data_IF_072932108068
#
_entry.id   IF_072932108068
#
_cell.length_a   1.000
_cell.length_b   1.000
_cell.length_c   1.000
_cell.angle_alpha   90.00
_cell.angle_beta   90.00
_cell.angle_gamma   90.00
#
_symmetry.space_group_name_H-M   'P 1'
#
loop_
_entity.id
_entity.type
_entity.pdbx_description
1 polymer ?
#
# COMPACT_ATOMS: atom_id res chain seq x y z
N UNK A 1 6.36 -38.82 -21.69
CA UNK A 1 7.45 -38.08 -20.58
C UNK A 1 6.69 -36.81 -20.89
N UNK A 2 6.50 -36.17 -19.83
CA UNK A 2 5.87 -34.97 -19.81
C UNK A 2 6.39 -33.86 -19.37
N UNK A 3 7.19 -32.90 -19.87
CA UNK A 3 7.83 -31.76 -18.99
C UNK A 3 7.50 -30.48 -19.48
N UNK A 4 7.39 -29.74 -18.17
CA UNK A 4 6.87 -28.31 -18.05
C UNK A 4 7.94 -27.56 -17.64
N UNK A 5 8.37 -26.42 -18.47
CA UNK A 5 8.81 -25.32 -17.79
C UNK A 5 8.14 -24.36 -17.35
N UNK A 6 8.62 -23.64 -16.12
CA UNK A 6 8.04 -23.22 -14.46
C UNK A 6 8.95 -21.75 -14.65
N UNK A 7 8.23 -20.93 -14.54
CA UNK A 7 8.30 -19.84 -14.39
C UNK A 7 8.11 -19.23 -12.57
N UNK A 8 9.21 -18.21 -11.69
CA UNK A 8 8.42 -17.69 -10.74
C UNK A 8 8.48 -16.41 -10.93
N UNK A 9 6.83 -15.64 -10.86
CA UNK A 9 6.92 -14.54 -10.32
C UNK A 9 7.11 -14.08 -9.67
N UNK A 10 7.67 -13.07 -8.83
CA UNK A 10 8.46 -12.47 -7.75
C UNK A 10 7.75 -10.62 -8.15
N UNK A 11 6.94 -10.16 -6.81
CA UNK A 11 6.85 -8.68 -7.33
C UNK A 11 8.15 -7.88 -6.70
N UNK A 12 8.31 -6.65 -7.82
CA UNK A 12 9.42 -5.91 -7.56
C UNK A 12 8.98 -4.90 -6.73
N UNK A 13 8.95 -4.81 -5.88
CA UNK A 13 8.44 -3.66 -5.01
C UNK A 13 9.51 -3.94 -4.13
N UNK A 14 9.74 -2.37 -3.83
CA UNK A 14 10.50 -2.04 -2.72
C UNK A 14 9.65 -0.59 -1.96
N UNK A 15 9.47 -0.18 -1.18
CA UNK A 15 8.71 0.94 0.11
C UNK A 15 9.94 1.75 0.04
N UNK A 16 9.71 3.10 -0.01
CA UNK A 16 10.47 4.49 0.03
C UNK A 16 9.47 4.78 1.43
N UNK A 17 9.09 4.84 2.14
CA UNK A 17 8.44 5.71 3.04
C UNK A 17 6.97 4.39 3.92
N UNK A 18 6.82 4.77 5.09
CA UNK A 18 5.41 4.04 6.02
C UNK A 18 4.50 4.22 4.80
N UNK A 19 4.26 5.44 4.65
CA UNK A 19 2.92 6.13 3.84
C UNK A 19 3.59 7.10 2.52
N UNK A 20 3.50 6.65 1.38
CA UNK A 20 3.95 7.30 0.35
C UNK A 20 2.59 7.41 -0.49
N UNK A 21 2.53 8.87 -0.72
CA UNK A 21 1.44 9.71 -1.72
C UNK A 21 2.09 10.31 -2.86
N UNK A 22 1.63 9.67 -4.08
CA UNK A 22 2.39 9.61 -4.90
C UNK A 22 1.64 10.14 -6.37
N UNK A 23 1.72 11.33 -6.65
CA UNK A 23 1.35 12.21 -7.73
C UNK A 23 1.82 13.88 -7.09
N UNK A 24 1.07 14.83 -7.63
CA UNK A 24 1.38 15.97 -7.97
C UNK A 24 0.38 16.78 -7.32
N UNK A 25 0.54 17.91 -6.53
CA UNK A 25 -1.07 18.59 -5.87
C UNK A 25 -1.76 17.78 -4.96
N UNK A 26 -0.88 16.69 -4.60
CA UNK A 26 -1.48 15.86 -3.38
C UNK A 26 -2.49 16.05 -2.13
N UNK A 27 -3.22 15.63 -1.67
CA UNK A 27 -4.42 16.29 -0.34
C UNK A 27 -4.33 15.47 0.47
N UNK A 28 -4.30 15.79 1.64
CA UNK A 28 -4.04 14.61 2.66
C UNK A 28 -5.07 15.76 4.00
N UNK A 29 -5.78 14.66 5.03
CA UNK A 29 -5.89 14.91 5.74
C UNK A 29 -5.92 13.80 6.85
N UNK A 30 -5.28 14.38 8.02
CA UNK A 30 -4.70 13.82 9.26
C UNK A 30 -5.51 13.87 10.53
N UNK A 31 -5.54 12.39 11.25
CA UNK A 31 -6.59 12.79 12.29
C UNK A 31 -5.99 13.41 13.73
N UNK A 32 -6.83 14.23 14.50
CA UNK A 32 -6.21 14.66 15.55
C UNK A 32 -6.29 13.06 16.80
N UNK A 33 -5.97 12.44 16.63
CA UNK A 33 -6.21 11.75 17.71
C UNK A 33 -4.54 10.89 18.28
N UNK A 34 -4.57 11.22 19.84
CA UNK A 34 -2.99 10.83 20.33
C UNK A 34 -2.40 10.01 19.81
N UNK A 35 -3.37 8.71 19.20
CA UNK A 35 -2.17 7.49 19.61
C UNK A 35 -2.28 6.94 17.75
N UNK A 36 -2.82 7.76 16.97
CA UNK A 36 -2.97 7.23 15.31
C UNK A 36 -1.29 8.39 14.76
N UNK A 37 -0.46 7.58 14.52
CA UNK A 37 1.06 7.33 13.83
C UNK A 37 1.75 7.33 12.88
N UNK A 38 2.22 8.11 11.74
CA UNK A 38 2.61 7.40 10.81
C UNK A 38 4.55 7.26 11.19
N UNK A 39 4.89 5.80 10.94
CA UNK A 39 5.97 5.79 11.54
C UNK A 39 6.97 4.92 10.43
N UNK A 40 8.09 5.50 9.88
CA UNK A 40 8.82 4.79 9.01
C UNK A 40 9.98 3.79 10.01
N UNK A 41 10.24 4.27 10.74
CA UNK A 41 11.51 3.32 11.65
C UNK A 41 10.52 1.94 11.64
N UNK A 42 11.72 0.87 10.89
CA UNK A 42 11.42 -0.39 10.55
C UNK A 42 10.74 -1.09 11.68
N UNK A 43 10.12 -2.26 11.84
CA UNK A 43 9.86 -2.98 13.10
C UNK A 43 9.48 -3.87 12.84
N UNK A 44 9.68 -4.87 13.71
CA UNK A 44 10.03 -6.77 13.04
C UNK A 44 8.38 -7.13 12.97
N UNK A 45 8.15 -7.93 12.17
CA UNK A 45 6.83 -7.98 11.66
C UNK A 45 6.52 -9.16 10.94
N UNK A 46 5.53 -9.81 10.90
CA UNK A 46 5.28 -10.59 9.65
C UNK A 46 6.14 -11.75 9.54
N UNK A 47 6.50 -12.62 11.25
CA UNK A 47 7.00 -13.68 11.13
C UNK A 47 8.92 -13.30 10.96
N UNK A 48 9.12 -11.94 10.36
CA UNK A 48 10.11 -11.47 11.10
C UNK A 48 10.79 -11.29 11.74
N UNK A 49 11.96 -11.06 12.79
CA UNK A 49 12.48 -10.64 13.54
C UNK A 49 13.65 -9.46 13.45
N UNK A 50 14.33 -9.41 12.49
CA UNK A 50 15.24 -8.25 12.08
C UNK A 50 14.84 -7.21 11.08
N UNK A 51 15.36 -6.02 11.51
CA UNK A 51 14.52 -4.50 11.23
C UNK A 51 15.84 -4.19 10.55
N UNK A 52 15.39 -3.76 8.84
CA UNK A 52 16.08 -3.31 7.90
C UNK A 52 16.48 -1.50 8.14
N UNK A 53 16.36 -0.57 7.35
CA UNK A 53 17.09 0.56 7.74
C UNK A 53 15.59 1.37 7.58
N UNK A 54 15.73 2.33 8.55
CA UNK A 54 14.53 3.51 8.39
C UNK A 54 14.35 4.20 7.34
N UNK A 55 12.87 3.98 6.77
CA UNK A 55 12.42 5.02 5.91
C UNK A 55 11.58 6.70 6.62
N UNK A 56 11.10 7.05 5.62
CA UNK A 56 10.85 8.68 5.62
C UNK A 56 9.39 7.95 6.03
N UNK A 57 8.98 8.71 7.21
CA UNK A 57 7.56 8.78 8.09
C UNK A 57 6.65 8.63 6.21
N UNK A 58 6.63 9.89 6.29
CA UNK A 58 5.71 10.38 4.80
C UNK A 58 6.49 10.48 3.58
N UNK A 59 6.55 9.74 2.79
CA UNK A 59 6.92 10.07 1.39
C UNK A 59 6.27 10.71 0.41
N UNK A 60 6.44 11.97 -0.06
CA UNK A 60 5.78 12.74 -1.23
C UNK A 60 6.36 12.87 -2.40
N UNK A 61 6.74 13.23 -3.58
CA UNK A 61 6.86 13.32 -4.82
C UNK A 61 7.27 14.76 -5.31
N UNK A 62 7.20 15.65 -4.64
CA UNK A 62 7.55 17.31 -4.87
C UNK A 62 7.63 18.25 -3.47
N UNK A 63 8.48 19.31 -3.40
CA UNK A 63 8.45 20.10 -2.71
C UNK A 63 7.15 21.02 -1.69
N UNK A 64 6.25 21.36 -3.05
CA UNK A 64 5.10 21.80 -2.66
C UNK A 64 4.38 20.62 -1.67
N UNK A 65 4.33 19.74 -1.87
CA UNK A 65 3.68 18.46 -1.15
C UNK A 65 3.57 17.90 -0.42
N UNK A 66 4.92 18.00 0.15
CA UNK A 66 6.21 18.05 1.36
C UNK A 66 5.42 18.94 2.01
N UNK A 67 4.81 20.49 1.90
CA UNK A 67 4.90 21.62 2.97
C UNK A 67 3.46 21.27 3.04
N UNK A 68 2.49 20.82 1.85
CA UNK A 68 1.19 20.90 2.08
C UNK A 68 0.53 19.35 3.20
N UNK A 69 1.42 18.61 2.53
CA UNK A 69 1.16 17.38 3.62
C UNK A 69 1.56 17.48 5.25
N UNK A 70 2.50 18.10 5.44
CA UNK A 70 3.37 19.14 6.58
C UNK A 70 2.17 19.79 7.71
N UNK A 71 1.43 20.40 6.77
CA UNK A 71 0.48 21.65 7.02
C UNK A 71 -0.56 21.06 6.99
N UNK A 72 -1.18 19.83 6.88
CA UNK A 72 -2.19 18.82 7.51
C UNK A 72 -2.28 17.92 8.72
N UNK A 73 -0.76 17.73 8.96
CA UNK A 73 -0.52 17.39 10.02
C UNK A 73 -0.65 18.24 11.43
N UNK A 74 -1.87 18.22 12.67
CA UNK A 74 -2.22 18.85 13.18
C UNK A 74 -1.15 19.17 14.49
N UNK A 75 -1.09 20.37 14.61
CA UNK A 75 0.18 20.90 15.50
C UNK A 75 0.50 19.93 16.64
N UNK A 76 -0.08 19.76 17.87
CA UNK A 76 -0.15 18.19 18.52
C UNK A 76 -0.02 17.36 18.48
N UNK A 77 0.44 16.83 16.64
CA UNK A 77 0.33 15.41 17.18
C UNK A 77 1.32 15.27 15.50
N UNK A 78 2.42 16.48 15.39
CA UNK A 78 3.70 16.60 14.86
C UNK A 78 4.72 15.35 15.20
N UNK A 79 4.66 15.15 16.60
CA UNK A 79 5.48 14.04 17.20
C UNK A 79 4.93 12.21 17.21
N UNK A 80 4.15 12.97 15.95
CA UNK A 80 3.18 10.97 15.77
C UNK A 80 3.95 10.44 14.54
N UNK A 81 4.46 11.16 13.92
CA UNK A 81 4.98 11.43 12.36
C UNK A 81 6.48 11.31 12.44
N UNK A 82 7.38 9.92 12.36
CA UNK A 82 9.03 9.76 12.87
C UNK A 82 8.97 8.95 11.52
N UNK A 83 10.20 8.92 11.09
CA UNK A 83 11.34 7.72 10.34
C UNK A 83 12.71 8.83 9.97
N UNK A 84 13.09 8.71 8.95
CA UNK A 84 14.85 8.63 8.98
C UNK A 84 15.07 10.10 9.22
N UNK A 85 13.95 10.98 8.74
CA UNK A 85 14.34 12.45 9.00
C UNK A 85 15.44 12.80 9.82
N UNK A 86 14.86 12.13 10.86
CA UNK A 86 15.57 12.87 12.41
C UNK A 86 15.03 13.75 13.18
N UNK A 87 13.97 14.01 12.36
CA UNK A 87 12.40 15.51 12.91
C UNK A 87 11.19 15.00 12.48
N UNK A 88 10.60 15.42 13.53
CA UNK A 88 9.22 15.53 13.60
C UNK A 88 8.38 16.34 13.15
N UNK A 89 7.09 16.88 12.15
CA UNK A 89 6.80 15.18 11.72
C UNK A 89 7.91 15.16 10.50
N UNK A 90 8.10 14.15 10.18
CA UNK A 90 8.91 13.21 9.34
C UNK A 90 8.17 12.84 7.50
N UNK A 91 7.92 14.45 6.95
CA UNK A 91 7.27 14.60 5.50
C UNK A 91 8.71 14.54 4.83
N UNK A 92 8.76 13.95 3.76
CA UNK A 92 10.14 14.03 2.82
C UNK A 92 9.87 13.93 1.57
N UNK A 93 10.16 14.42 0.75
CA UNK A 93 10.38 14.29 -0.97
C UNK A 93 11.21 13.15 -1.49
N UNK A 94 10.56 12.12 -1.83
CA UNK A 94 11.07 10.63 -2.19
C UNK A 94 11.18 10.63 -3.83
N UNK A 95 10.76 11.79 -4.48
CA UNK A 95 11.27 11.34 -6.17
C UNK A 95 12.61 10.78 -6.65
N UNK A 96 13.66 10.92 -5.75
CA UNK A 96 14.81 10.58 -6.28
C UNK A 96 15.53 9.34 -5.50
N UNK A 97 14.62 8.33 -4.72
CA UNK A 97 14.96 7.44 -4.03
C UNK A 97 13.50 6.39 -4.37
N UNK A 98 12.56 6.85 -5.21
CA UNK A 98 11.19 6.28 -6.02
C UNK A 98 12.00 5.37 -6.92
N UNK A 99 11.62 3.87 -7.07
CA UNK A 99 12.28 3.07 -7.71
C UNK A 99 11.51 3.28 -8.93
N UNK A 100 12.42 3.39 -10.29
CA UNK A 100 11.63 3.10 -11.59
C UNK A 100 10.42 2.48 -11.84
N UNK A 101 9.86 1.21 -11.48
CA UNK A 101 8.91 1.19 -11.55
C UNK A 101 7.83 1.64 -10.75
N UNK A 102 7.88 2.49 -9.90
CA UNK A 102 6.71 3.22 -9.10
C UNK A 102 6.43 4.66 -9.14
N UNK A 103 7.33 4.99 -10.12
CA UNK A 103 7.25 6.61 -10.94
C UNK A 103 6.49 7.28 -12.12
N UNK A 104 5.93 6.34 -12.57
CA UNK A 104 4.85 6.94 -13.76
C UNK A 104 3.83 6.30 -13.49
N UNK A 105 2.41 6.80 -14.66
CA UNK A 105 1.28 6.12 -14.62
C UNK A 105 1.45 4.98 -15.29
N UNK A 106 2.32 4.20 -16.41
CA UNK A 106 2.43 3.39 -17.13
C UNK A 106 3.27 2.46 -16.62
N UNK A 107 4.28 2.75 -15.57
CA UNK A 107 5.01 1.63 -14.62
C UNK A 107 3.97 1.20 -13.16
N UNK A 108 3.28 2.02 -12.78
CA UNK A 108 2.53 1.67 -11.65
C UNK A 108 1.05 0.86 -12.41
N UNK A 109 0.76 0.93 -13.35
CA UNK A 109 -0.13 -0.18 -13.99
C UNK A 109 0.39 -1.38 -14.21
N UNK A 110 1.42 -1.17 -15.12
CA UNK A 110 2.71 -2.11 -15.06
C UNK A 110 2.27 -3.50 -13.77
N UNK A 111 3.04 -2.91 -12.69
CA UNK A 111 3.10 -3.35 -11.47
C UNK A 111 1.92 -3.57 -10.93
N UNK A 112 0.68 -2.80 -11.22
CA UNK A 112 -0.74 -3.14 -10.54
C UNK A 112 -1.57 -4.67 -11.83
N UNK A 113 -1.04 -4.67 -12.89
CA UNK A 113 -1.02 -5.67 -13.78
C UNK A 113 -0.35 -7.07 -13.56
N UNK A 114 0.58 -6.93 -13.23
CA UNK A 114 1.53 -7.75 -12.36
C UNK A 114 0.80 -8.53 -11.19
N UNK A 115 0.32 -7.98 -10.24
CA UNK A 115 0.00 -8.46 -9.33
C UNK A 115 -1.24 -8.90 -9.39
N UNK A 116 -2.23 -8.40 -10.51
CA UNK A 116 -3.41 -8.84 -10.79
C UNK A 116 -3.31 -10.36 -11.32
N UNK A 117 -2.29 -10.44 -12.15
CA UNK A 117 -2.01 -12.49 -12.46
C UNK A 117 -1.64 -12.98 -11.47
N UNK A 118 -0.90 -12.65 -10.36
CA UNK A 118 -0.34 -13.08 -9.21
C UNK A 118 -1.70 -13.49 -8.34
N UNK A 119 -2.97 -12.79 -8.62
CA UNK A 119 -4.29 -12.88 -7.26
C UNK A 119 -4.30 -14.58 -6.51
N UNK A 120 -4.58 -14.59 -5.22
CA UNK A 120 -4.79 -16.16 -5.02
C UNK A 120 -6.38 -16.51 -4.69
N UNK A 121 -6.79 -15.25 -5.21
CA UNK A 121 -8.42 -15.53 -5.42
C UNK A 121 -9.27 -14.62 -6.37
N UNK A 122 -10.40 -14.65 -6.41
CA UNK A 122 -10.59 -14.43 -7.88
C UNK A 122 -10.96 -12.69 -8.01
N UNK A 123 -10.20 -12.10 -8.63
CA UNK A 123 -10.31 -10.27 -8.66
C UNK A 123 -11.86 -9.64 -8.28
N UNK A 124 -11.51 -9.09 -7.31
CA UNK A 124 -13.28 -8.37 -6.49
C UNK A 124 -13.57 -7.41 -7.82
N UNK A 125 -14.58 -7.33 -7.88
CA UNK A 125 -15.33 -6.10 -8.80
C UNK A 125 -15.75 -5.18 -7.22
N UNK A 126 -15.33 -3.49 -7.64
CA UNK A 126 -16.46 -2.91 -7.14
C UNK A 126 -17.34 -1.87 -7.07
N UNK A 127 -18.11 -1.27 -6.70
CA UNK A 127 -18.09 -1.26 -4.99
C UNK A 127 -18.30 -2.48 -4.31
N UNK A 128 -17.34 -2.65 -3.80
CA UNK A 128 -17.22 -4.15 -2.73
C UNK A 128 -17.20 -3.69 -1.28
N UNK A 129 -17.76 -4.54 -0.21
CA UNK A 129 -17.94 -4.27 0.84
C UNK A 129 -17.38 -5.03 1.78
N UNK A 130 -16.79 -6.07 1.73
CA UNK A 130 -16.55 -7.23 2.32
C UNK A 130 -15.50 -8.01 1.41
N UNK A 131 -14.63 -8.57 1.88
CA UNK A 131 -13.61 -9.69 1.29
C UNK A 131 -13.86 -11.21 2.02
N UNK A 132 -13.90 -11.72 1.05
CA UNK A 132 -13.90 -13.19 1.39
C UNK A 132 -13.04 -14.02 2.37
N UNK A 133 -11.89 -13.95 1.99
CA UNK A 133 -10.48 -14.25 2.56
C UNK A 133 -10.08 -12.60 2.36
N UNK A 134 -9.28 -12.28 3.90
CA UNK A 134 -8.35 -11.21 4.13
C UNK A 134 -6.86 -11.71 4.35
N UNK A 135 -6.67 -13.10 4.24
CA UNK A 135 -5.50 -13.67 4.68
C UNK A 135 -5.30 -14.09 6.29
N UNK A 136 -4.33 -14.60 6.56
CA UNK A 136 -3.63 -14.84 7.90
C UNK A 136 -2.33 -15.02 7.75
N UNK A 137 -1.43 -14.32 9.13
CA UNK A 137 0.10 -14.80 8.85
C UNK A 137 0.31 -15.80 8.44
N UNK A 138 -0.32 -16.99 8.88
CA UNK A 138 0.36 -18.30 8.06
C UNK A 138 0.64 -18.09 6.30
N UNK A 139 -0.93 -17.82 6.01
CA UNK A 139 -1.35 -17.58 4.46
C UNK A 139 -1.92 -16.59 3.98
N UNK A 140 -1.08 -15.69 3.85
CA UNK A 140 -0.88 -14.45 3.24
C UNK A 140 -2.09 -14.71 2.04
N UNK A 141 -2.70 -13.22 1.25
CA UNK A 141 -3.23 -13.31 0.24
C UNK A 141 -2.47 -12.20 -0.65
N UNK A 142 -2.97 -12.51 -1.88
CA UNK A 142 -2.58 -11.32 -2.98
C UNK A 142 -3.85 -11.13 -3.38
N UNK A 143 -4.71 -9.58 -2.84
CA UNK A 143 -6.26 -9.59 -3.60
C UNK A 143 -6.23 -8.31 -4.27
N UNK A 144 -6.63 -8.54 -5.35
CA UNK A 144 -7.05 -7.45 -6.02
C UNK A 144 -8.59 -6.75 -6.63
N UNK A 145 -8.80 -5.65 -6.08
CA UNK A 145 -10.24 -5.07 -6.49
C UNK A 145 -10.08 -3.90 -7.55
N UNK A 146 -10.92 -4.26 -8.37
CA UNK A 146 -11.01 -3.26 -9.64
C UNK A 146 -12.42 -2.78 -9.59
N UNK A 147 -12.31 -1.67 -8.60
CA UNK A 147 -13.41 -0.43 -8.58
C UNK A 147 -12.94 0.13 -6.58
N UNK A 148 -14.06 0.35 -6.08
CA UNK A 148 -13.83 0.76 -4.92
C UNK A 148 -14.12 -0.58 -3.85
N UNK A 149 -13.44 -0.34 -2.52
CA UNK A 149 -13.23 -1.06 -1.19
C UNK A 149 -13.75 -0.27 0.19
N UNK A 150 -14.85 -0.82 1.00
CA UNK A 150 -15.56 -0.48 1.82
C UNK A 150 -15.35 -1.85 2.67
N UNK A 151 -14.19 -1.24 3.47
CA UNK A 151 -13.76 -2.55 4.95
C UNK A 151 -14.27 -1.85 6.35
N UNK A 152 -15.36 -2.53 6.71
CA UNK A 152 -16.04 -2.03 7.85
C UNK A 152 -15.77 -3.42 8.97
N UNK A 153 -16.24 -2.60 10.60
CA UNK A 153 -15.94 -3.54 11.73
C UNK A 153 -14.65 -3.40 12.23
N UNK A 154 -14.23 -4.95 11.97
CA UNK A 154 -12.77 -5.59 12.98
C UNK A 154 -12.21 -6.74 11.85
N UNK A 155 -11.31 -6.07 10.72
CA UNK A 155 -10.64 -6.76 9.85
C UNK A 155 -8.93 -6.38 9.59
N UNK A 156 -8.78 -7.70 9.73
CA UNK A 156 -6.66 -7.30 9.91
C UNK A 156 -6.47 -8.52 8.74
N UNK A 157 -6.48 -7.95 7.94
CA UNK A 157 -5.55 -8.66 6.94
C UNK A 157 -4.07 -9.25 6.51
N UNK A 158 -3.98 -9.50 5.17
CA UNK A 158 -2.49 -10.41 5.58
C UNK A 158 -1.35 -10.71 3.82
N UNK A 159 -1.10 -10.27 3.60
CA UNK A 159 -0.50 -9.96 1.98
C UNK A 159 -0.32 -9.00 1.11
N UNK A 160 -0.61 -8.86 0.25
CA UNK A 160 -0.88 -7.76 -1.03
C UNK A 160 -2.56 -7.40 -0.92
N UNK A 161 -3.33 -6.07 -0.92
CA UNK A 161 -4.42 -5.51 -0.88
C UNK A 161 -3.52 -4.22 -2.20
N UNK A 162 -4.48 -4.74 -3.56
CA UNK A 162 -4.69 -3.56 -4.95
C UNK A 162 -5.85 -2.95 -4.81
N UNK A 163 -6.17 -1.78 -4.58
CA UNK A 163 -7.36 -1.54 -4.77
C UNK A 163 -7.63 -0.32 -6.11
N UNK A 164 -8.30 -0.06 -6.99
CA UNK A 164 -7.87 0.83 -8.28
C UNK A 164 -8.98 1.85 -8.07
N UNK A 165 -10.20 1.89 -7.11
CA UNK A 165 -10.99 2.73 -6.64
C UNK A 165 -10.30 3.79 -6.00
N UNK A 166 -11.60 3.81 -4.80
CA UNK A 166 -11.45 4.26 -3.45
C UNK A 166 -11.33 3.23 -2.34
N UNK A 167 -10.38 3.21 -1.36
CA UNK A 167 -10.41 2.54 -0.24
C UNK A 167 -10.64 3.17 0.75
N UNK A 168 -11.72 2.57 1.42
CA UNK A 168 -12.41 3.15 2.65
C UNK A 168 -11.91 2.36 3.59
N UNK A 169 -11.81 2.36 4.82
CA UNK A 169 -11.69 1.39 5.84
C UNK A 169 -12.48 2.02 7.18
N UNK A 170 -13.34 1.50 7.55
CA UNK A 170 -14.02 1.89 8.47
C UNK A 170 -14.20 1.30 10.31
N UNK A 171 -13.84 1.77 11.22
CA UNK A 171 -13.37 1.11 12.57
C UNK A 171 -12.57 0.24 12.81
N UNK A 172 -11.73 -0.71 12.79
CA UNK A 172 -10.76 -1.46 13.66
C UNK A 172 -10.25 -2.48 12.43
N UNK A 173 -9.86 -1.68 11.04
CA UNK A 173 -9.39 -2.05 9.75
C UNK A 173 -7.69 -1.76 9.81
N UNK A 174 -7.06 -2.76 9.63
CA UNK A 174 -5.87 -3.07 9.40
C UNK A 174 -4.82 -4.30 8.57
N UNK A 175 -3.73 -4.03 7.98
CA UNK A 175 -3.19 -4.33 7.12
C UNK A 175 -1.64 -4.90 7.71
N UNK A 176 -1.59 -6.38 7.35
CA UNK A 176 -0.19 -6.92 7.91
C UNK A 176 0.62 -7.03 6.28
N UNK A 177 1.31 -5.94 5.37
CA UNK A 177 2.14 -6.55 3.75
C UNK A 177 1.84 -4.95 2.92
N UNK A 178 1.27 -4.88 2.38
CA UNK A 178 1.34 -3.88 1.24
C UNK A 178 -0.34 -3.68 0.92
N UNK A 179 -0.14 -2.55 1.07
CA UNK A 179 -1.79 -1.81 0.70
C UNK A 179 -1.40 -0.51 -0.69
N UNK A 180 -1.59 -0.99 -1.72
CA UNK A 180 -2.10 -0.13 -2.73
C UNK A 180 -2.84 0.46 -3.25
N UNK A 181 -3.37 1.78 -3.28
CA UNK A 181 -4.31 2.46 -3.53
C UNK A 181 -4.39 3.03 -4.95
N UNK A 182 -4.22 2.07 -6.22
CA UNK A 182 -3.13 2.97 -7.19
C UNK A 182 -4.36 2.82 -8.61
N UNK A 183 -4.85 3.70 -8.78
CA UNK A 183 -6.07 3.91 -9.81
C UNK A 183 -6.36 5.83 -9.52
N UNK A 184 -8.02 5.59 -9.06
CA UNK A 184 -8.39 7.03 -8.53
C UNK A 184 -7.57 7.59 -7.82
N UNK A 185 -7.23 6.97 -7.01
CA UNK A 185 -6.01 7.12 -5.75
C UNK A 185 -6.55 7.76 -4.68
N UNK A 186 -7.34 7.56 -4.49
CA UNK A 186 -8.41 7.60 -2.94
C UNK A 186 -8.56 6.94 -1.70
N UNK A 187 -7.41 7.28 -0.75
CA UNK A 187 -7.74 6.22 0.67
C UNK A 187 -8.63 7.33 1.64
N UNK A 188 -9.20 6.38 2.08
CA UNK A 188 -10.15 7.11 3.34
C UNK A 188 -10.53 6.27 4.46
N UNK A 189 -9.49 6.37 5.69
CA UNK A 189 -9.99 5.72 6.86
C UNK A 189 -10.67 6.72 8.13
N UNK A 190 -11.89 6.24 8.59
CA UNK A 190 -12.90 6.73 9.78
C UNK A 190 -12.81 5.57 10.74
N UNK A 191 -11.76 5.46 11.55
CA UNK A 191 -11.70 4.18 12.37
C UNK A 191 -11.47 4.62 14.05
N UNK A 192 -12.38 3.89 14.77
CA UNK A 192 -11.48 4.04 16.21
C UNK A 192 -11.38 2.82 16.54
N UNK A 193 -10.93 2.22 16.30
CA UNK A 193 -9.68 0.73 16.42
C UNK A 193 -7.84 0.49 16.86
N UNK A 194 -7.82 -0.42 17.32
CA UNK A 194 -6.36 -0.40 17.35
C UNK A 194 -5.16 -1.05 16.40
N UNK A 195 -6.02 -1.02 15.36
CA UNK A 195 -5.71 -1.98 14.10
C UNK A 195 -4.61 -1.44 13.30
N UNK A 196 -3.48 -2.04 13.17
CA UNK A 196 -2.13 -0.96 12.10
C UNK A 196 -2.56 -1.47 10.83
N UNK A 197 -1.82 -0.41 9.99
CA UNK A 197 -1.02 -1.18 8.71
C UNK A 197 0.25 -1.22 8.64
N UNK A 198 0.38 -2.85 9.21
CA UNK A 198 2.06 -3.28 9.03
C UNK A 198 2.83 -3.19 8.31
N UNK A 199 3.58 -2.55 7.03
CA UNK A 199 3.95 -2.90 6.06
C UNK A 199 4.58 -1.68 5.32
N UNK A 200 3.80 -1.31 4.25
CA UNK A 200 4.10 0.21 3.16
C UNK A 200 2.70 -0.17 2.41
N UNK A 201 1.99 1.45 2.68
CA UNK A 201 1.04 2.04 1.56
C UNK A 201 1.32 2.83 0.91
N UNK A 202 0.98 2.54 -0.41
CA UNK A 202 1.16 3.30 -1.46
C UNK A 202 -0.04 4.15 -1.88
N UNK A 203 -0.31 5.50 -2.03
CA UNK A 203 -1.76 5.89 -2.58
C UNK A 203 -1.33 6.37 -4.14
N UNK A 204 -1.70 6.33 -5.15
CA UNK A 204 -1.71 7.08 -6.44
C UNK A 204 -2.38 6.99 -7.47
N UNK A 205 -2.73 8.24 -8.16
CA UNK A 205 -3.63 8.45 -8.98
C UNK A 205 -3.16 8.06 -10.15
N UNK A 206 -3.61 7.06 -10.60
CA UNK A 206 -3.33 6.76 -12.59
C UNK A 206 -4.34 6.95 -13.36
N UNK A 207 -5.98 7.52 -13.24
CA UNK A 207 -7.09 7.15 -13.55
C UNK A 207 -7.67 8.48 -13.15
N UNK A 208 -8.42 8.82 -14.38
CA UNK A 208 -9.34 10.06 -14.21
C UNK A 208 -10.82 9.86 -13.80
N UNK A 209 -11.73 10.42 -13.27
CA UNK A 209 -12.94 9.63 -12.80
C UNK A 209 -13.84 9.03 -14.10
N UNK A 210 -13.28 8.53 -14.85
CA UNK A 210 -13.91 7.50 -15.85
C UNK A 210 -13.16 6.40 -16.30
N UNK A 211 -12.18 6.22 -15.32
CA UNK A 211 -11.45 5.51 -15.30
C UNK A 211 -10.75 5.12 -16.48
N UNK A 212 -9.86 6.03 -17.33
CA UNK A 212 -8.91 5.99 -18.32
C UNK A 212 -7.18 6.44 -17.60
N UNK A 213 -6.12 6.03 -18.15
CA UNK A 213 -5.17 6.23 -17.87
C UNK A 213 -4.74 7.61 -17.97
N UNK A 214 -4.50 8.43 -16.80
CA UNK A 214 -3.29 10.04 -16.83
C UNK A 214 -2.57 9.71 -17.63
N UNK A 215 -2.08 11.14 -18.26
CA UNK A 215 -0.68 10.72 -18.71
C UNK A 215 0.36 11.29 -17.95
N UNK A 216 0.08 11.95 -16.98
CA UNK A 216 1.22 11.75 -15.86
C UNK A 216 0.48 11.24 -14.69
N UNK A 217 1.31 11.22 -13.48
CA UNK A 217 0.23 11.05 -11.80
C UNK A 217 -0.95 12.56 -11.58
N UNK A 218 -2.15 11.88 -11.41
CA UNK A 218 -2.93 12.90 -10.81
C UNK A 218 -2.77 13.44 -9.64
N UNK A 219 -3.61 14.08 -8.54
CA UNK A 219 -3.41 14.44 -7.05
C UNK A 219 -4.30 13.00 -6.18
N UNK A 220 -3.55 12.06 -5.81
CA UNK A 220 -3.91 11.50 -5.15
C UNK A 220 -4.89 12.37 -3.59
N UNK A 221 -5.80 11.51 -3.02
CA UNK A 221 -6.23 11.63 -1.91
C UNK A 221 -5.94 10.86 -0.72
N UNK A 222 -5.60 11.28 0.56
CA UNK A 222 -5.19 10.59 1.70
C UNK A 222 -6.45 11.67 3.03
N UNK A 223 -7.65 10.68 3.50
CA UNK A 223 -8.39 11.32 4.21
C UNK A 223 -8.44 10.13 5.53
N UNK A 224 -8.35 10.83 6.86
CA UNK A 224 -7.96 9.91 8.07
C UNK A 224 -8.76 10.66 9.01
N UNK A 225 -9.86 10.20 9.32
CA UNK A 225 -10.33 10.82 10.32
C UNK A 225 -11.18 10.24 11.79
N UNK A 226 -9.92 9.14 12.03
CA UNK A 226 -10.70 8.08 12.86
C UNK A 226 -9.49 8.67 14.59
N UNK A 227 -10.27 8.58 15.63
CA UNK A 227 -10.19 8.27 16.52
C UNK A 227 -8.91 7.84 17.52
N UNK A 228 -9.04 6.21 16.59
CA UNK A 228 -8.35 5.09 17.55
C UNK A 228 -6.54 5.63 17.46
N UNK A 229 -6.21 4.41 17.45
CA UNK A 229 -4.63 3.70 17.17
C UNK A 229 -4.44 2.95 16.14
N UNK A 230 -5.08 3.39 15.18
CA UNK A 230 -4.84 2.82 13.98
C UNK A 230 -3.85 4.13 13.21
N UNK A 231 -2.80 3.39 12.24
CA UNK A 231 -1.74 4.28 12.11
C UNK A 231 -0.73 3.48 11.38
N UNK A 232 0.00 3.82 10.42
CA UNK A 232 1.06 3.26 9.64
C UNK A 232 2.17 2.89 10.26
N UNK A 233 2.84 1.77 10.08
CA UNK A 233 4.00 1.50 10.55
C UNK A 233 4.73 0.79 9.55
N UNK A 234 6.51 1.09 9.29
CA UNK A 234 6.79 0.45 8.45
C UNK A 234 7.15 -0.87 8.82
N UNK A 235 7.14 -1.98 7.85
CA UNK A 235 7.51 -3.45 8.25
C UNK A 235 8.41 -3.75 7.58
N UNK A 236 9.51 -4.03 6.99
CA UNK A 236 10.24 -4.48 6.20
C UNK A 236 9.72 -5.65 5.85
N UNK A 237 10.09 -6.85 6.84
CA UNK A 237 9.83 -7.84 6.96
C UNK A 237 8.24 -8.25 6.80
N UNK A 238 7.26 -7.59 6.73
CA UNK A 238 5.46 -7.43 5.80
C UNK A 238 5.80 -7.27 4.76
N UNK A 239 6.44 -6.64 4.09
CA UNK A 239 7.00 -6.23 3.05
C UNK A 239 7.48 -7.23 2.16
N UNK A 240 8.75 -8.02 2.67
CA UNK A 240 8.97 -9.14 2.78
C UNK A 240 8.30 -10.43 2.73
N UNK A 241 7.29 -10.29 3.54
CA UNK A 241 6.09 -11.68 3.48
C UNK A 241 5.48 -11.17 2.32
N UNK A 242 5.27 -9.95 1.54
CA UNK A 242 3.94 -9.90 0.49
C UNK A 242 5.08 -10.06 -0.71
N UNK A 243 5.79 -9.41 -1.02
CA UNK A 243 6.36 -9.46 -2.02
C UNK A 243 7.10 -10.97 -2.62
N UNK A 244 7.07 -11.98 -1.57
CA UNK A 244 7.97 -13.48 -1.64
C UNK A 244 6.53 -14.32 -1.62
N UNK A 245 5.16 -13.83 -2.15
CA UNK A 245 4.08 -14.51 -2.56
C UNK A 245 4.82 -14.75 -3.83
N UNK A 246 5.27 -15.76 -4.08
CA UNK A 246 5.12 -16.29 -5.63
C UNK A 246 4.08 -17.18 -6.18
N UNK A 247 3.52 -16.85 -7.40
CA UNK A 247 2.53 -17.33 -8.23
C UNK A 247 3.80 -18.44 -9.25
N UNK A 248 3.27 -19.56 -9.56
CA UNK A 248 4.11 -19.84 -10.46
C UNK A 248 3.19 -20.36 -11.65
N UNK A 249 3.71 -20.02 -12.82
CA UNK A 249 3.20 -20.48 -14.51
C UNK A 249 4.04 -20.77 -15.38
N UNK A 250 3.39 -21.96 -15.79
CA UNK A 250 3.87 -23.21 -16.96
C UNK A 250 4.41 -22.06 -17.91
N UNK A 251 5.26 -21.89 -18.57
CA UNK A 251 6.27 -21.54 -19.90
C UNK A 251 5.43 -22.22 -20.97
N UNK A 252 5.86 -23.31 -20.94
CA UNK A 252 5.84 -24.10 -21.77
C UNK A 252 5.46 -26.17 -21.52
N UNK A 253 5.27 -27.05 -22.27
CA UNK A 253 4.80 -27.86 -22.11
C UNK A 253 5.38 -28.67 -23.41
N UNK A 254 6.23 -29.92 -23.21
CA UNK A 254 6.62 -30.49 -23.99
C UNK A 254 6.14 -31.93 -23.92
N UNK A 255 5.65 -33.01 -24.64
CA UNK A 255 5.15 -34.48 -24.59
C UNK A 255 6.61 -34.81 -25.01
N UNK A 256 7.12 -35.84 -24.79
CA UNK A 256 7.66 -37.04 -25.23
C UNK A 256 7.12 -38.16 -25.37
N UNK A 257 6.79 -38.57 -26.37
CA UNK A 257 6.45 -39.91 -27.36
C UNK A 257 7.68 -40.68 -27.52
N UNK A 258 7.66 -42.07 -26.71
CA UNK A 258 8.75 -42.89 -27.20
C UNK A 258 8.89 -43.55 -27.86
#
# INVERSE_FOLDING_TARGET
>A
MVQAEIAEDRLNFAATAALTIDGTGDTASMPSSNIFGVNGIDSAGCGSTTTGPALPGIGVTDNPDVTTITAAIPNNRKNNYTGSGGSTPDVQNISSSLPPNLQTVTSLQNLTSTIKSMVTQPVVTGPASNLSNAGTAASPQIIYVNGDLTLSGNVTGYGILVVTGTFTASGNVGWNGLVLVVGQGNFTGNGGGNNSYNGAVLVAKTLDSMGHPLTNLGAPTFNFSGGGGNGMNYSSGCVAQATTLSTFHIMAFREMLN
#
